data_IF_146629107586
#
_entry.id   IF_146629107586
#
_cell.length_a   1.000
_cell.length_b   1.000
_cell.length_c   1.000
_cell.angle_alpha   90.00
_cell.angle_beta   90.00
_cell.angle_gamma   90.00
#
_symmetry.space_group_name_H-M   'P 1'
#
loop_
_entity.id
_entity.type
_entity.pdbx_description
1 polymer ?
#
# COMPACT_ATOMS: atom_id res chain seq x y z
N UNK A 1 -36.41 5.88 -10.20
CA UNK A 1 -34.56 5.81 -10.30
C UNK A 1 -35.10 4.39 -9.72
N UNK A 2 -34.43 3.18 -10.73
CA UNK A 2 -34.40 2.48 -10.28
C UNK A 2 -32.77 2.09 -9.44
N UNK A 3 -32.79 1.71 -8.08
CA UNK A 3 -31.80 1.32 -7.59
C UNK A 3 -30.56 0.32 -8.38
N UNK A 4 -30.04 0.97 -9.36
CA UNK A 4 -28.69 -0.21 -9.15
C UNK A 4 -28.54 -1.07 -8.35
N UNK A 5 -28.38 -2.53 -8.43
CA UNK A 5 -28.16 -3.32 -7.79
C UNK A 5 -26.36 -3.44 -8.15
N UNK A 6 -25.88 -3.22 -6.82
CA UNK A 6 -24.28 -3.30 -6.44
C UNK A 6 -23.52 -4.39 -7.68
N UNK A 7 -22.61 -4.40 -8.14
CA UNK A 7 -21.96 -5.23 -8.76
C UNK A 7 -21.33 -6.48 -8.38
N UNK A 8 -21.57 -7.31 -8.27
CA UNK A 8 -21.23 -8.89 -8.60
C UNK A 8 -20.05 -9.31 -8.59
N UNK A 9 -19.43 -9.23 -7.09
CA UNK A 9 -18.22 -9.52 -6.84
C UNK A 9 -17.34 -10.71 -6.18
N UNK A 10 -16.02 -11.35 -6.79
CA UNK A 10 -15.34 -12.18 -6.27
C UNK A 10 -14.21 -11.78 -5.64
N UNK A 11 -13.60 -12.48 -4.67
CA UNK A 11 -12.32 -12.46 -3.71
C UNK A 11 -11.38 -13.52 -4.44
N UNK A 12 -10.33 -13.25 -4.80
CA UNK A 12 -9.50 -14.36 -5.48
C UNK A 12 -7.76 -14.54 -5.05
N UNK A 13 -8.08 -15.35 -4.00
CA UNK A 13 -7.24 -15.48 -2.67
C UNK A 13 -7.89 -15.52 -1.55
N UNK A 14 -7.15 -16.74 -0.38
CA UNK A 14 -7.55 -16.71 1.27
C UNK A 14 -6.78 -16.34 1.83
N UNK A 15 -5.61 -15.52 1.66
CA UNK A 15 -4.77 -15.31 2.71
C UNK A 15 -4.48 -13.96 3.23
N UNK A 16 -4.17 -12.82 2.59
CA UNK A 16 -4.32 -11.27 2.78
C UNK A 16 -5.66 -11.14 1.85
N UNK A 17 -6.20 -12.33 0.84
CA UNK A 17 -7.65 -11.66 0.36
C UNK A 17 -9.02 -12.17 1.53
N UNK A 18 -8.32 -12.89 2.90
CA UNK A 18 -9.75 -12.73 3.81
C UNK A 18 -10.01 -11.40 4.20
N UNK A 19 -9.34 -10.39 4.27
CA UNK A 19 -9.02 -8.85 4.80
C UNK A 19 -9.91 -8.44 4.07
N UNK A 20 -9.78 -8.80 2.25
CA UNK A 20 -10.65 -8.32 1.36
C UNK A 20 -12.01 -8.63 1.17
N UNK A 21 -12.42 -10.22 1.54
CA UNK A 21 -13.28 -10.91 1.70
C UNK A 21 -14.17 -10.54 2.75
N UNK A 22 -13.72 -10.66 4.11
CA UNK A 22 -14.97 -9.65 5.23
C UNK A 22 -15.02 -8.32 5.02
N UNK A 23 -13.80 -7.37 4.27
CA UNK A 23 -14.47 -5.93 4.14
C UNK A 23 -15.69 -5.86 2.91
N UNK A 24 -15.66 -6.70 1.76
CA UNK A 24 -16.52 -6.28 0.89
C UNK A 24 -17.82 -6.95 1.03
N UNK A 25 -18.09 -7.71 2.17
CA UNK A 25 -19.17 -8.69 2.61
C UNK A 25 -19.69 -7.64 3.69
N UNK A 26 -19.15 -6.62 3.97
CA UNK A 26 -19.83 -5.55 5.12
C UNK A 26 -21.16 -5.14 4.22
N UNK A 27 -22.13 -4.38 5.07
CA UNK A 27 -23.51 -4.30 4.23
C UNK A 27 -23.25 -2.73 3.66
N UNK A 28 -21.90 -1.87 4.09
CA UNK A 28 -21.75 -0.58 3.09
C UNK A 28 -20.82 -1.01 2.34
N UNK A 29 -20.72 -2.33 1.62
CA UNK A 29 -19.39 -2.30 0.72
C UNK A 29 -20.12 -1.73 -0.66
N UNK A 30 -19.18 -1.65 -1.39
CA UNK A 30 -19.74 -0.93 -3.07
C UNK A 30 -19.87 -2.07 -4.09
N UNK A 31 -19.91 -3.08 -3.72
CA UNK A 31 -20.12 -4.34 -4.43
C UNK A 31 -20.94 -5.49 -3.50
N UNK A 32 -21.52 -6.60 -3.98
CA UNK A 32 -21.95 -7.72 -3.42
C UNK A 32 -20.98 -8.58 -3.83
N UNK A 33 -20.40 -9.20 -2.31
CA UNK A 33 -19.68 -10.33 -2.40
C UNK A 33 -20.67 -11.64 -2.60
N UNK A 34 -20.11 -12.28 -3.61
CA UNK A 34 -20.83 -13.54 -4.20
C UNK A 34 -20.20 -14.80 -3.77
N UNK A 35 -18.75 -14.76 -3.81
CA UNK A 35 -17.68 -15.84 -3.48
C UNK A 35 -16.55 -15.47 -3.33
N UNK A 36 -15.93 -16.74 -2.65
CA UNK A 36 -14.05 -16.30 -2.60
C UNK A 36 -13.69 -17.35 -3.71
N UNK A 37 -12.55 -17.40 -4.27
CA UNK A 37 -12.11 -18.11 -5.21
C UNK A 37 -10.22 -18.58 -4.60
N UNK A 38 -10.49 -19.93 -4.19
CA UNK A 38 -9.59 -20.67 -3.49
C UNK A 38 -9.00 -21.84 -3.02
N UNK A 39 -7.52 -22.62 -3.63
CA UNK A 39 -7.60 -24.12 -3.44
C UNK A 39 -8.37 -24.85 -2.69
N UNK A 40 -9.39 -24.47 -1.84
CA UNK A 40 -10.41 -25.27 -0.91
C UNK A 40 -9.71 -25.59 0.32
N UNK A 41 -8.31 -25.09 0.87
CA UNK A 41 -8.25 -25.02 2.09
C UNK A 41 -9.33 -24.96 3.36
N UNK A 42 -8.72 -25.63 4.66
CA UNK A 42 -10.02 -25.40 5.79
C UNK A 42 -10.04 -23.86 5.76
N UNK A 43 -8.91 -23.07 5.93
CA UNK A 43 -9.24 -21.86 6.37
C UNK A 43 -10.06 -20.77 5.27
N UNK A 44 -9.98 -21.77 3.73
CA UNK A 44 -11.29 -20.88 2.90
C UNK A 44 -12.48 -21.39 3.02
N UNK A 45 -12.43 -22.46 3.27
CA UNK A 45 -13.62 -23.58 3.50
C UNK A 45 -14.58 -22.48 4.63
N UNK A 46 -14.00 -22.16 6.00
CA UNK A 46 -14.21 -21.46 7.11
C UNK A 46 -14.53 -19.93 6.97
N UNK A 47 -13.63 -19.39 5.90
CA UNK A 47 -13.96 -17.94 5.26
C UNK A 47 -15.16 -18.12 5.09
N UNK A 48 -15.77 -18.54 3.83
CA UNK A 48 -16.58 -18.77 2.74
C UNK A 48 -18.28 -19.07 3.85
N UNK A 49 -17.97 -20.05 4.79
CA UNK A 49 -18.79 -20.09 5.50
C UNK A 49 -19.26 -19.20 6.06
N UNK A 50 -18.24 -18.69 7.12
CA UNK A 50 -18.22 -17.38 7.77
C UNK A 50 -19.23 -16.09 7.09
N UNK A 51 -18.62 -16.08 5.97
CA UNK A 51 -19.42 -14.58 5.15
C UNK A 51 -20.50 -15.17 4.82
N UNK A 52 -21.00 -16.56 4.74
CA UNK A 52 -22.12 -16.84 4.01
C UNK A 52 -22.37 -16.61 2.27
N UNK A 53 -21.22 -17.11 1.79
CA UNK A 53 -20.65 -16.84 0.20
C UNK A 53 -20.32 -18.33 -0.32
N UNK A 54 -20.12 -18.12 -1.89
CA UNK A 54 -19.52 -19.86 -2.14
C UNK A 54 -18.40 -19.96 -1.94
N UNK A 55 -17.48 -20.84 -2.22
CA UNK A 55 -16.06 -20.66 -2.11
C UNK A 55 -15.71 -21.97 -3.86
N UNK A 56 -15.34 -21.61 -4.27
CA UNK A 56 -15.18 -22.10 -5.94
C UNK A 56 -13.21 -22.45 -5.95
N UNK A 57 -13.36 -23.94 -6.42
CA UNK A 57 -11.63 -24.29 -6.22
C UNK A 57 -10.87 -23.55 -7.43
N UNK A 58 -11.96 -23.10 -8.53
CA UNK A 58 -11.00 -22.65 -9.55
C UNK A 58 -12.02 -21.09 -10.42
N UNK A 59 -11.79 -20.72 -11.39
CA UNK A 59 -11.99 -19.83 -12.32
C UNK A 59 -13.05 -20.62 -12.61
N UNK A 60 -13.38 -21.54 -13.42
CA UNK A 60 -14.51 -22.18 -14.86
C UNK A 60 -15.80 -22.13 -14.37
N UNK A 61 -16.17 -22.53 -12.56
CA UNK A 61 -17.61 -22.56 -12.01
C UNK A 61 -17.93 -21.16 -11.59
N UNK A 62 -17.29 -20.17 -11.95
CA UNK A 62 -17.74 -19.20 -11.35
C UNK A 62 -19.42 -18.39 -11.87
N UNK A 63 -20.34 -17.58 -10.99
CA UNK A 63 -21.37 -17.61 -11.62
C UNK A 63 -21.19 -16.05 -12.55
N UNK A 64 -22.46 -15.51 -12.72
CA UNK A 64 -22.44 -14.72 -13.30
C UNK A 64 -21.20 -13.09 -12.25
N UNK A 65 -20.65 -12.57 -12.52
CA UNK A 65 -19.40 -11.94 -12.10
C UNK A 65 -18.88 -10.32 -12.36
N UNK A 66 -19.11 -9.79 -12.22
CA UNK A 66 -18.72 -8.00 -12.67
C UNK A 66 -17.79 -7.55 -12.21
N UNK A 67 -17.42 -7.95 -10.81
CA UNK A 67 -15.82 -7.43 -10.87
C UNK A 67 -14.80 -8.76 -10.04
N UNK A 68 -13.78 -8.69 -10.23
CA UNK A 68 -12.93 -9.78 -9.52
C UNK A 68 -11.89 -8.65 -8.21
N UNK A 69 -11.54 -8.93 -7.48
CA UNK A 69 -10.53 -8.44 -6.71
C UNK A 69 -9.66 -9.71 -6.43
N UNK A 70 -8.55 -9.32 -7.32
CA UNK A 70 -7.29 -10.58 -7.69
C UNK A 70 -6.05 -10.44 -6.42
N UNK A 71 -6.41 -11.07 -5.45
CA UNK A 71 -5.36 -11.35 -4.04
C UNK A 71 -4.46 -12.34 -4.16
N UNK A 72 -3.68 -12.32 -4.89
CA UNK A 72 -2.54 -13.40 -5.43
C UNK A 72 -1.11 -12.90 -5.48
N UNK A 73 -0.23 -13.38 -5.00
CA UNK A 73 1.08 -12.78 -5.34
C UNK A 73 1.17 -12.96 -7.25
N UNK A 74 1.58 -11.78 -7.57
CA UNK A 74 1.80 -12.04 -8.60
C UNK A 74 2.88 -12.38 -9.36
N UNK A 75 3.68 -12.34 -10.91
CA UNK A 75 4.85 -13.36 -11.39
C UNK A 75 5.96 -12.89 -10.28
N UNK A 76 6.11 -11.66 -10.14
CA UNK A 76 7.01 -10.72 -9.27
C UNK A 76 7.56 -11.69 -8.26
N UNK A 77 6.66 -12.13 -7.40
CA UNK A 77 7.19 -12.54 -5.92
C UNK A 77 6.68 -14.36 -6.45
N UNK A 78 6.86 -14.40 -7.18
CA UNK A 78 6.38 -15.66 -7.63
C UNK A 78 5.11 -16.90 -7.27
N UNK A 79 4.36 -15.59 -7.86
CA UNK A 79 2.63 -16.32 -8.04
C UNK A 79 2.44 -16.31 -9.35
N UNK A 80 0.73 -16.43 -9.62
CA UNK A 80 -0.55 -16.37 -10.69
C UNK A 80 -1.34 -15.27 -11.08
N UNK A 81 -0.89 -14.29 -10.18
CA UNK A 81 -2.08 -12.98 -9.96
C UNK A 81 -2.09 -12.47 -10.93
N UNK A 82 -1.49 -12.43 -12.04
CA UNK A 82 -1.17 -11.59 -13.31
C UNK A 82 -2.28 -12.68 -14.36
N UNK A 83 -1.93 -14.20 -14.44
CA UNK A 83 -2.20 -15.29 -15.82
C UNK A 83 -3.97 -15.30 -14.62
N UNK A 84 -3.97 -15.21 -13.47
CA UNK A 84 -5.37 -14.95 -12.87
C UNK A 84 -6.54 -14.11 -13.24
N UNK A 85 -5.56 -12.60 -13.59
CA UNK A 85 -6.42 -11.22 -13.63
C UNK A 85 -6.82 -11.38 -15.02
N UNK A 86 -5.32 -11.73 -16.15
CA UNK A 86 -5.61 -12.02 -17.69
C UNK A 86 -6.86 -12.94 -17.84
N UNK A 87 -7.11 -14.12 -17.39
CA UNK A 87 -7.97 -15.18 -17.26
C UNK A 87 -9.73 -14.42 -16.81
N UNK A 88 -9.37 -13.55 -15.48
CA UNK A 88 -10.85 -12.77 -15.62
C UNK A 88 -10.97 -11.71 -16.61
N UNK A 89 -9.71 -10.66 -16.87
CA UNK A 89 -10.25 -9.90 -18.09
C UNK A 89 -10.95 -10.39 -19.51
N UNK A 90 -10.21 -11.51 -19.98
CA UNK A 90 -10.68 -12.25 -21.10
C UNK A 90 -12.12 -12.50 -20.94
N UNK A 91 -12.46 -13.05 -20.27
CA UNK A 91 -13.94 -13.43 -19.66
C UNK A 91 -15.21 -12.20 -19.55
N UNK A 92 -14.39 -11.09 -19.87
CA UNK A 92 -15.57 -9.85 -19.84
C UNK A 92 -15.36 -9.38 -18.43
N UNK A 93 -14.61 -9.70 -16.98
CA UNK A 93 -14.65 -9.24 -15.57
C UNK A 93 -14.15 -7.87 -15.95
N UNK A 94 -14.35 -7.20 -14.71
CA UNK A 94 -13.54 -6.09 -14.41
C UNK A 94 -12.58 -6.66 -13.35
N UNK A 95 -11.31 -6.33 -13.07
CA UNK A 95 -10.41 -6.85 -12.28
C UNK A 95 -9.66 -5.48 -11.60
N UNK A 96 -9.70 -5.85 -10.31
CA UNK A 96 -8.65 -5.00 -9.19
C UNK A 96 -7.60 -6.28 -8.58
N UNK A 97 -6.20 -5.77 -9.09
CA UNK A 97 -5.20 -6.71 -8.49
C UNK A 97 -4.73 -5.90 -7.27
N UNK A 98 -4.21 -6.81 -6.17
CA UNK A 98 -3.56 -6.58 -5.11
C UNK A 98 -1.88 -6.34 -5.89
N UNK A 99 -1.49 -5.19 -5.00
CA UNK A 99 0.31 -5.33 -4.92
C UNK A 99 1.17 -6.49 -4.79
N UNK A 100 2.54 -6.48 -5.05
CA UNK A 100 3.04 -5.79 -6.10
C UNK A 100 2.78 -6.64 -7.35
N UNK A 101 2.52 -5.96 -8.38
CA UNK A 101 2.86 -6.08 -9.96
C UNK A 101 3.72 -5.25 -10.51
N UNK A 102 4.39 -6.05 -11.58
CA UNK A 102 5.74 -5.46 -12.12
C UNK A 102 4.49 -4.66 -13.29
N UNK A 103 5.56 -3.36 -13.96
CA UNK A 103 5.15 -2.46 -14.54
C UNK A 103 4.78 -3.45 -15.83
N UNK A 104 5.41 -3.89 -16.40
CA UNK A 104 4.84 -4.77 -17.85
C UNK A 104 3.86 -5.73 -18.10
N UNK A 105 3.92 -6.57 -16.68
CA UNK A 105 2.64 -7.01 -16.56
C UNK A 105 1.31 -6.13 -16.40
N UNK A 106 1.16 -4.87 -15.91
CA UNK A 106 0.28 -3.77 -15.53
C UNK A 106 -0.21 -3.33 -17.01
N UNK A 107 1.12 -2.92 -17.83
CA UNK A 107 1.10 -2.65 -19.43
C UNK A 107 0.40 -3.70 -19.89
N UNK A 108 0.94 -5.12 -20.08
CA UNK A 108 -0.18 -6.54 -20.51
C UNK A 108 -1.67 -6.35 -20.55
N UNK A 109 -1.48 -6.51 -19.02
CA UNK A 109 -3.25 -6.60 -18.79
C UNK A 109 -4.00 -5.23 -18.93
N UNK A 110 -3.61 -4.20 -18.79
CA UNK A 110 -4.09 -3.07 -19.53
C UNK A 110 -4.61 -3.29 -21.05
N UNK A 111 -3.89 -3.98 -21.78
CA UNK A 111 -4.15 -4.16 -23.34
C UNK A 111 -5.19 -4.98 -23.37
N UNK A 112 -5.19 -6.37 -22.57
CA UNK A 112 -6.31 -7.20 -22.55
C UNK A 112 -7.53 -6.43 -21.86
N UNK A 113 -7.32 -5.80 -21.12
CA UNK A 113 -8.92 -4.97 -20.32
C UNK A 113 -9.39 -4.07 -21.31
N UNK A 114 -8.53 -3.49 -22.07
CA UNK A 114 -8.83 -2.63 -23.09
C UNK A 114 -9.46 -3.17 -24.18
N UNK A 115 -8.94 -4.68 -24.98
CA UNK A 115 -9.52 -5.83 -25.89
C UNK A 115 -10.60 -6.23 -25.66
N UNK A 116 -10.88 -6.31 -24.60
CA UNK A 116 -12.36 -7.10 -23.77
C UNK A 116 -13.31 -6.18 -22.87
N UNK A 117 -13.03 -4.39 -23.31
CA UNK A 117 -13.73 -3.31 -23.25
C UNK A 117 -14.19 -3.26 -21.49
N UNK A 118 -12.84 -3.92 -20.56
CA UNK A 118 -13.20 -4.09 -19.14
C UNK A 118 -12.57 -3.29 -18.76
N UNK A 119 -12.31 -2.92 -17.01
CA UNK A 119 -11.40 -2.17 -16.41
C UNK A 119 -10.39 -2.92 -15.49
N UNK A 120 -9.10 -2.73 -15.59
CA UNK A 120 -7.87 -3.13 -14.91
C UNK A 120 -7.59 -2.28 -14.08
N UNK A 121 -7.15 -2.49 -12.97
CA UNK A 121 -6.99 -1.56 -11.80
C UNK A 121 -5.67 -2.11 -11.06
N UNK A 122 -4.71 -1.79 -10.22
CA UNK A 122 -3.50 -1.95 -9.13
C UNK A 122 -4.12 -1.47 -8.19
N UNK A 123 -3.96 -1.99 -6.88
CA UNK A 123 -4.45 -1.54 -5.19
C UNK A 123 -2.62 -1.28 -4.91
N UNK A 124 -2.65 -0.36 -4.59
CA UNK A 124 -1.65 0.27 -4.03
C UNK A 124 -1.94 0.07 -2.29
N UNK A 125 -2.67 -0.39 -1.89
CA UNK A 125 -3.13 -0.71 -0.83
C UNK A 125 -3.19 0.53 0.60
N UNK A 126 -1.79 0.86 0.63
CA UNK A 126 -1.82 2.07 2.34
C UNK A 126 -1.47 2.81 1.60
N UNK A 127 -1.48 3.32 0.45
CA UNK A 127 -1.96 4.84 0.17
C UNK A 127 -3.21 5.21 0.52
N UNK A 128 -4.13 4.19 0.77
CA UNK A 128 -5.93 4.43 1.11
C UNK A 128 -6.16 3.96 2.16
N UNK A 129 -4.71 3.56 3.43
CA UNK A 129 -5.03 3.69 4.96
C UNK A 129 -5.60 4.87 5.14
N UNK A 130 -5.92 5.36 6.21
CA UNK A 130 -6.59 6.63 6.87
C UNK A 130 -5.34 7.70 6.91
N UNK A 131 -4.54 6.92 7.89
CA UNK A 131 -3.47 8.00 8.10
C UNK A 131 -2.35 8.50 7.03
N UNK A 132 -1.89 7.62 6.06
CA UNK A 132 -1.24 7.46 4.84
C UNK A 132 -1.71 8.41 4.31
N UNK A 133 -3.28 8.63 3.74
CA UNK A 133 -4.06 9.60 3.03
C UNK A 133 -3.81 11.01 3.53
N UNK A 134 -3.91 11.15 5.13
CA UNK A 134 -3.87 12.42 5.71
C UNK A 134 -2.33 12.69 5.59
N UNK A 135 -1.16 11.92 6.14
CA UNK A 135 -0.26 12.42 5.27
C UNK A 135 0.46 13.00 4.05
N UNK A 136 -0.53 12.00 2.80
CA UNK A 136 -0.26 12.57 1.62
C UNK A 136 -0.92 14.34 1.58
N UNK A 137 -2.18 14.01 1.80
CA UNK A 137 -3.00 15.55 2.04
C UNK A 137 -2.49 16.46 2.27
N UNK A 138 -1.73 16.10 3.66
CA UNK A 138 -1.08 17.20 4.04
C UNK A 138 0.35 17.60 3.02
N UNK A 139 1.08 16.60 3.13
CA UNK A 139 2.34 16.90 2.07
C UNK A 139 2.43 17.78 0.52
N UNK A 140 0.80 17.59 0.01
CA UNK A 140 0.44 18.17 -1.02
C UNK A 140 -0.10 19.78 -0.66
N UNK A 141 -0.71 19.33 0.24
CA UNK A 141 -0.73 21.17 0.80
C UNK A 141 0.01 21.59 1.27
N UNK A 142 1.50 21.24 1.86
CA UNK A 142 2.59 22.14 1.95
C UNK A 142 3.39 22.40 0.35
N UNK A 143 3.41 21.02 -0.35
CA UNK A 143 4.19 22.02 -1.25
C UNK A 143 3.52 22.90 -2.41
N UNK A 144 2.26 23.26 -2.59
CA UNK A 144 1.63 24.59 -2.46
C UNK A 144 2.27 25.56 -1.71
N UNK A 145 2.69 25.40 -0.89
CA UNK A 145 3.28 26.74 0.62
C UNK A 145 3.95 27.39 -0.37
N UNK A 146 5.39 25.92 0.15
CA UNK A 146 6.85 25.64 -0.13
C UNK A 146 7.06 24.65 -0.52
N UNK A 147 7.66 24.94 -1.50
CA UNK A 147 8.48 23.19 -2.60
C UNK A 147 8.68 22.34 -1.27
N UNK A 148 8.84 21.31 -1.52
CA UNK A 148 9.65 20.05 -0.78
C UNK A 148 10.58 19.87 -1.49
N UNK A 149 11.48 19.76 -0.29
CA UNK A 149 13.32 19.61 -1.05
C UNK A 149 13.63 18.28 -0.96
N UNK A 150 13.31 17.46 0.45
CA UNK A 150 13.90 16.07 0.54
C UNK A 150 12.63 15.30 0.94
N UNK A 151 13.04 13.90 1.42
CA UNK A 151 12.16 12.76 1.71
C UNK A 151 13.18 11.76 2.00
N UNK A 152 12.92 11.79 3.59
CA UNK A 152 13.40 10.60 4.58
C UNK A 152 12.49 9.53 4.77
N UNK A 153 12.80 8.08 4.42
CA UNK A 153 11.49 7.10 4.70
C UNK A 153 12.34 5.70 4.67
N UNK A 154 11.60 5.20 6.22
CA UNK A 154 12.16 4.02 6.52
C UNK A 154 10.93 2.72 6.30
N UNK A 155 11.31 1.37 5.72
CA UNK A 155 10.53 0.58 5.08
C UNK A 155 10.81 -0.71 5.03
N UNK A 156 9.95 -1.96 5.38
CA UNK A 156 10.49 -3.14 5.58
C UNK A 156 10.53 -3.75 3.76
N UNK A 157 11.15 -4.73 3.51
CA UNK A 157 11.16 -5.06 2.16
C UNK A 157 9.92 -5.40 1.28
N UNK A 158 9.08 -6.01 1.79
CA UNK A 158 7.66 -6.51 1.20
C UNK A 158 6.78 -5.35 1.21
N UNK A 159 6.98 -4.11 1.58
CA UNK A 159 5.70 -3.07 1.71
C UNK A 159 6.73 -1.64 1.04
N UNK A 160 8.06 -1.94 0.45
CA UNK A 160 8.71 -1.03 -0.56
C UNK A 160 8.14 -0.65 -1.87
N UNK A 161 7.23 -1.55 -2.78
CA UNK A 161 6.43 -1.25 -3.64
C UNK A 161 5.61 -0.06 -3.33
N UNK A 162 4.35 0.07 -2.37
CA UNK A 162 3.40 0.87 -1.64
C UNK A 162 4.20 1.89 -1.22
N UNK A 163 5.65 2.18 -0.76
CA UNK A 163 6.27 3.03 -0.30
C UNK A 163 6.05 4.07 -2.00
N UNK A 164 7.04 3.78 -2.53
CA UNK A 164 6.90 4.24 -4.04
C UNK A 164 6.21 4.46 -5.01
N UNK A 165 4.24 4.14 -4.63
CA UNK A 165 2.97 4.42 -4.73
C UNK A 165 2.68 5.93 -4.04
N UNK A 166 3.25 5.92 -2.87
CA UNK A 166 3.02 6.56 -1.52
C UNK A 166 4.15 8.38 -1.95
N UNK A 167 5.38 7.69 -2.40
CA UNK A 167 6.49 8.80 -2.72
C UNK A 167 6.43 9.27 -4.64
N UNK A 168 5.67 8.50 -5.49
CA UNK A 168 4.71 9.05 -6.15
C UNK A 168 3.67 10.53 -5.79
N UNK A 169 3.01 10.31 -5.24
CA UNK A 169 2.36 11.39 -4.24
C UNK A 169 2.78 12.47 -3.98
N UNK A 170 3.82 12.37 -3.41
CA UNK A 170 4.33 13.33 -2.09
C UNK A 170 5.70 14.32 -3.16
N UNK A 171 6.13 13.61 -4.34
CA UNK A 171 7.37 14.84 -4.69
C UNK A 171 6.53 14.79 -6.22
N UNK A 172 7.24 15.98 -6.77
CA UNK A 172 7.32 16.43 -8.52
C UNK A 172 7.59 15.48 -9.25
N UNK A 173 8.44 15.75 -10.52
CA UNK A 173 8.58 14.88 -11.49
C UNK A 173 9.10 13.65 -10.78
N UNK A 174 8.82 12.52 -11.59
CA UNK A 174 9.61 11.03 -11.37
C UNK A 174 10.97 10.92 -12.35
N UNK A 175 11.12 11.75 -13.33
CA UNK A 175 11.89 11.68 -14.13
C UNK A 175 12.51 13.01 -14.55
N UNK A 176 14.08 13.28 -14.76
CA UNK A 176 15.09 12.08 -14.56
C UNK A 176 14.76 11.78 -13.25
N UNK A 177 15.42 10.43 -13.36
CA UNK A 177 15.63 9.91 -12.28
C UNK A 177 16.77 9.09 -11.82
N UNK A 178 17.50 9.32 -10.52
CA UNK A 178 19.25 8.67 -10.43
C UNK A 178 18.84 7.70 -9.27
N UNK A 179 19.68 6.66 -9.21
CA UNK A 179 19.16 5.46 -7.81
C UNK A 179 20.84 5.62 -7.57
N UNK A 180 21.49 5.21 -6.55
CA UNK A 180 22.36 5.30 -5.44
C UNK A 180 21.99 4.17 -4.56
N UNK A 181 22.72 2.98 -4.50
CA UNK A 181 22.66 2.36 -3.40
C UNK A 181 24.11 1.50 -3.19
N UNK A 182 24.62 2.29 -2.21
CA UNK A 182 26.01 1.60 -1.47
C UNK A 182 26.21 0.03 -1.73
N UNK A 183 27.62 -0.55 -1.97
CA UNK A 183 27.73 -1.67 -2.40
C UNK A 183 27.85 -2.67 -1.20
N UNK A 184 28.65 -2.00 -0.03
CA UNK A 184 28.76 -2.24 1.29
C UNK A 184 27.30 -1.98 2.15
N UNK A 185 27.23 -2.98 2.78
CA UNK A 185 26.04 -3.12 3.65
C UNK A 185 26.52 -2.24 4.76
N UNK A 186 25.73 -1.92 5.42
CA UNK A 186 26.10 -1.78 7.19
C UNK A 186 25.89 -2.94 7.84
N UNK A 187 26.42 -3.21 9.46
CA UNK A 187 25.82 -4.00 9.99
C UNK A 187 24.85 -4.24 10.42
N UNK A 188 23.63 -3.33 10.50
CA UNK A 188 22.17 -3.03 10.80
C UNK A 188 21.07 -3.84 9.67
N UNK A 189 20.05 -4.39 10.04
CA UNK A 189 19.28 -4.93 9.18
C UNK A 189 18.39 -3.74 7.68
N UNK A 190 19.01 -2.67 7.79
CA UNK A 190 19.06 -1.84 6.54
C UNK A 190 19.83 -1.19 5.69
N UNK A 191 19.12 -1.72 4.57
CA UNK A 191 19.83 -0.84 3.63
C UNK A 191 19.90 0.42 3.35
N UNK A 192 20.65 1.47 3.08
CA UNK A 192 20.37 2.70 2.35
C UNK A 192 20.81 2.55 0.65
N UNK A 193 19.87 3.78 1.08
CA UNK A 193 19.80 4.02 -0.68
C UNK A 193 19.23 5.81 -1.07
N UNK A 194 19.72 5.70 -1.93
CA UNK A 194 19.36 7.61 -2.40
C UNK A 194 19.09 7.62 -4.05
N UNK A 195 17.45 8.03 -3.86
CA UNK A 195 16.91 8.26 -4.92
C UNK A 195 17.54 9.95 -5.63
N UNK A 196 17.47 10.79 -6.77
CA UNK A 196 17.14 11.94 -7.28
C UNK A 196 16.28 12.13 -8.03
N UNK A 197 15.39 12.77 -7.66
CA UNK A 197 14.04 12.42 -8.40
C UNK A 197 14.11 14.48 -8.66
N UNK A 198 14.32 14.96 -10.34
CA UNK A 198 14.18 16.36 -10.58
C UNK A 198 15.12 16.81 -9.59
N UNK A 199 14.79 17.90 -8.57
CA UNK A 199 15.32 18.54 -7.53
C UNK A 199 15.21 18.11 -5.82
N UNK A 200 14.47 17.37 -5.85
CA UNK A 200 14.29 16.39 -4.52
C UNK A 200 14.98 15.08 -4.38
N UNK A 201 15.91 15.00 -3.50
CA UNK A 201 16.51 14.31 -2.68
C UNK A 201 15.52 13.35 -1.92
N UNK A 202 15.26 11.80 -2.29
CA UNK A 202 15.02 10.94 -1.33
C UNK A 202 16.05 9.78 -0.69
N UNK A 203 16.21 9.77 0.41
CA UNK A 203 16.83 8.84 1.30
C UNK A 203 16.05 8.07 1.82
N UNK A 204 16.39 6.69 1.75
CA UNK A 204 15.94 5.39 2.06
C UNK A 204 16.87 4.71 2.70
N UNK A 205 15.77 4.25 3.87
CA UNK A 205 16.18 2.85 4.96
C UNK A 205 15.61 1.85 4.47
N UNK A 206 15.74 0.48 3.95
CA UNK A 206 15.01 -0.51 4.02
C UNK A 206 15.41 -1.92 4.82
N UNK A 207 14.95 -2.31 5.55
CA UNK A 207 15.11 -3.24 6.36
C UNK A 207 15.02 -4.83 4.62
N UNK A 208 16.18 -4.71 4.44
CA UNK A 208 15.89 -5.78 3.27
C UNK A 208 16.29 -7.62 3.88
N UNK A 209 15.44 -7.81 4.62
CA UNK A 209 15.38 -9.16 5.40
C UNK A 209 14.07 -9.96 5.18
N UNK A 210 14.40 -11.10 5.05
CA UNK A 210 12.93 -11.80 5.16
C UNK A 210 13.00 -13.17 5.52
N UNK A 211 12.40 -13.55 5.99
CA UNK A 211 11.87 -14.80 7.01
C UNK A 211 11.07 -15.59 6.21
N UNK A 212 11.86 -16.78 5.82
CA UNK A 212 11.61 -17.94 5.06
C UNK A 212 10.03 -18.02 5.70
N UNK A 213 9.99 -18.76 6.98
CA UNK A 213 8.78 -19.96 7.27
C UNK A 213 7.63 -18.41 7.71
N UNK A 214 8.15 -16.79 8.01
CA UNK A 214 7.07 -16.32 8.08
C UNK A 214 7.09 -15.13 7.46
N UNK A 215 7.16 -14.46 6.30
CA UNK A 215 7.33 -13.67 5.42
C UNK A 215 6.87 -12.20 6.03
N UNK A 216 5.55 -12.26 6.36
CA UNK A 216 4.72 -11.23 6.63
C UNK A 216 4.93 -10.11 7.61
N UNK A 217 5.66 -10.99 8.84
CA UNK A 217 5.81 -10.46 10.08
C UNK A 217 6.75 -10.64 10.95
N UNK A 218 8.11 -10.37 10.11
CA UNK A 218 9.53 -9.68 10.83
C UNK A 218 9.80 -8.38 10.16
N UNK A 219 8.83 -7.60 10.25
CA UNK A 219 8.97 -6.28 9.90
C UNK A 219 9.21 -5.31 10.92
N UNK A 220 9.93 -4.67 11.15
CA UNK A 220 10.48 -3.53 12.31
C UNK A 220 9.80 -2.83 12.25
N UNK A 221 8.90 -2.42 10.92
CA UNK A 221 7.91 -1.49 10.74
C UNK A 221 7.77 -1.57 8.84
N UNK A 222 6.54 -1.05 8.91
CA UNK A 222 5.90 -1.01 7.31
C UNK A 222 6.21 0.47 6.78
N UNK A 223 6.36 1.57 7.31
CA UNK A 223 6.03 3.01 6.62
C UNK A 223 6.44 3.67 7.72
N UNK A 224 7.64 4.70 7.76
CA UNK A 224 8.24 5.99 8.54
C UNK A 224 8.58 6.83 7.29
N UNK A 225 7.70 8.14 7.56
CA UNK A 225 8.03 9.35 6.29
C UNK A 225 8.61 11.07 6.67
N UNK A 226 9.22 10.81 6.11
CA UNK A 226 9.46 12.66 6.43
C UNK A 226 9.44 13.27 5.33
N UNK A 227 8.75 14.43 5.38
CA UNK A 227 8.91 15.33 4.09
C UNK A 227 9.19 16.75 4.74
N UNK A 228 10.34 17.25 3.72
CA UNK A 228 10.87 18.44 4.10
C UNK A 228 11.34 19.63 3.26
N UNK A 229 10.91 21.01 3.68
CA UNK A 229 10.80 22.02 3.11
C UNK A 229 11.57 23.11 3.93
N UNK A 230 12.06 24.54 3.23
CA UNK A 230 12.63 25.49 3.98
C UNK A 230 11.38 25.99 5.57
N UNK A 231 10.22 25.57 5.10
CA UNK A 231 9.25 25.93 5.88
C UNK A 231 9.69 25.12 7.68
N UNK A 232 9.91 23.85 7.09
CA UNK A 232 9.90 22.62 8.12
C UNK A 232 9.85 21.43 7.65
N UNK A 233 9.04 20.24 8.73
CA UNK A 233 9.30 18.92 8.37
C UNK A 233 7.62 18.45 8.53
N UNK A 234 7.41 17.77 7.66
CA UNK A 234 5.73 16.57 8.08
C UNK A 234 6.64 15.60 8.23
N UNK A 235 6.21 14.87 9.54
CA UNK A 235 6.61 13.52 9.62
C UNK A 235 5.00 12.46 9.73
N UNK A 236 5.76 11.69 9.32
CA UNK A 236 4.55 10.54 9.31
C UNK A 236 5.35 9.69 10.26
N UNK A 237 5.19 9.12 11.71
CA UNK A 237 5.68 7.97 12.40
C UNK A 237 5.88 6.89 12.31
N UNK A 238 4.26 6.19 11.39
CA UNK A 238 4.34 4.85 10.88
C UNK A 238 3.29 4.75 10.31
N UNK A 239 3.34 3.85 9.59
CA UNK A 239 2.11 3.78 8.45
C UNK A 239 0.41 3.86 8.97
N UNK A 240 0.46 3.69 10.30
CA UNK A 240 -0.84 4.20 10.96
C UNK A 240 -1.03 4.71 11.80
N UNK A 241 0.14 5.22 12.11
CA UNK A 241 0.32 6.39 13.14
C UNK A 241 0.14 8.00 12.69
N UNK A 242 0.63 8.72 13.36
CA UNK A 242 0.09 10.29 13.79
C UNK A 242 0.96 11.13 12.59
N UNK A 243 0.09 11.83 11.86
CA UNK A 243 0.98 13.06 11.35
C UNK A 243 1.35 14.30 12.06
N UNK A 244 2.68 14.76 12.14
CA UNK A 244 2.99 15.56 12.81
C UNK A 244 4.01 16.63 11.65
N UNK A 245 3.54 18.07 12.14
CA UNK A 245 4.56 19.38 11.65
C UNK A 245 5.34 19.45 12.42
N UNK A 246 6.63 19.71 11.86
CA UNK A 246 7.65 20.44 12.79
C UNK A 246 8.33 21.55 12.29
N UNK A 247 7.73 23.02 12.53
CA UNK A 247 7.96 24.18 11.78
C UNK A 247 9.70 24.60 12.35
N UNK A 248 10.64 25.10 11.36
CA UNK A 248 11.54 25.41 10.82
C UNK A 248 11.85 26.67 12.15
N UNK A 249 12.64 26.02 13.07
CA UNK A 249 13.22 27.73 14.06
C UNK A 249 13.72 28.40 13.37
N UNK A 250 13.02 29.50 13.80
CA UNK A 250 13.72 30.82 14.06
C UNK A 250 13.85 31.74 14.80
N UNK A 251 14.53 32.87 14.80
CA UNK A 251 15.32 33.93 15.56
C UNK A 251 14.28 34.09 16.29
N UNK A 252 13.16 34.77 15.70
CA UNK A 252 11.96 35.35 16.26
C UNK A 252 11.39 35.08 17.21
N UNK A 253 11.32 33.60 17.00
CA UNK A 253 10.50 32.49 17.96
C UNK A 253 11.10 32.55 19.35
N UNK A 254 12.27 33.36 19.52
CA UNK A 254 13.00 33.14 20.94
C UNK A 254 11.94 34.28 21.39
N UNK A 255 11.30 34.75 21.30
CA UNK A 255 10.64 35.97 21.84
C UNK A 255 9.02 35.94 21.69
N UNK A 256 8.28 34.54 21.26
CA UNK A 256 6.90 34.44 21.01
C UNK A 256 6.67 33.03 21.21
N UNK A 257 5.58 32.88 21.53
CA UNK A 257 4.78 31.41 22.34
C UNK A 257 4.53 30.43 20.71
N UNK A 258 5.59 30.06 20.19
CA UNK A 258 5.53 28.99 18.65
C UNK A 258 5.54 27.97 19.29
N UNK A 259 4.93 27.24 18.48
CA UNK A 259 5.01 25.68 18.05
C UNK A 259 5.85 25.00 17.96
N UNK A 260 6.48 23.98 18.90
CA UNK A 260 7.83 23.05 18.67
C UNK A 260 7.33 22.00 17.18
N UNK A 261 6.16 21.40 17.68
CA UNK A 261 5.87 20.20 17.37
C UNK A 261 4.31 20.39 17.02
N UNK A 262 3.40 20.27 16.01
CA UNK A 262 2.26 20.52 15.89
C UNK A 262 1.15 18.88 15.32
N UNK A 263 0.07 18.38 15.55
CA UNK A 263 -0.97 17.49 15.13
C UNK A 263 -1.36 18.05 14.18
N UNK A 264 -0.94 17.34 12.80
CA UNK A 264 -1.88 17.65 11.64
C UNK A 264 -2.99 16.55 11.58
N UNK A 265 -4.24 17.30 11.63
CA UNK A 265 -5.76 16.57 11.63
C UNK A 265 -5.69 15.77 12.66
N UNK A 266 -6.66 14.47 12.45
CA UNK A 266 -6.82 13.46 13.19
C UNK A 266 -5.26 12.77 13.92
N UNK A 267 -5.63 12.72 15.01
CA UNK A 267 -4.15 12.16 15.97
C UNK A 267 -4.46 10.20 15.86
N UNK A 268 -3.66 9.44 15.45
CA UNK A 268 -3.82 7.62 14.77
C UNK A 268 -3.02 7.38 15.93
N UNK A 269 -3.72 6.46 16.79
CA UNK A 269 -2.78 5.75 18.44
C UNK A 269 -2.93 4.51 17.98
N UNK A 270 -3.54 3.55 16.89
CA UNK A 270 -4.26 2.43 16.58
C UNK A 270 -3.79 1.39 17.60
N UNK A 271 -4.39 0.47 17.55
CA UNK A 271 -4.11 -1.05 18.21
C UNK A 271 -3.95 -1.40 17.16
N UNK A 272 -3.52 -3.31 17.34
CA UNK A 272 -3.89 -4.06 16.20
C UNK A 272 -4.79 -4.40 15.79
N UNK A 273 -6.00 -4.32 16.51
CA UNK A 273 -7.45 -4.76 16.66
C UNK A 273 -7.70 -3.79 15.69
N UNK A 274 -7.73 -2.17 15.68
CA UNK A 274 -8.53 -1.06 15.26
C UNK A 274 -7.87 -1.53 13.69
N UNK A 275 -6.85 -1.36 13.29
CA UNK A 275 -5.70 -1.61 12.48
C UNK A 275 -6.55 -2.78 11.34
N UNK A 276 -6.38 -3.97 11.96
CA UNK A 276 -7.49 -5.08 11.61
C UNK A 276 -9.07 -5.07 11.26
N UNK A 277 -9.91 -4.38 12.22
CA UNK A 277 -11.35 -4.16 12.05
C UNK A 277 -11.68 -3.02 11.26
N UNK A 278 -10.66 -1.70 11.29
CA UNK A 278 -11.04 -0.43 10.87
C UNK A 278 -10.50 0.02 9.88
N UNK A 279 -9.29 -0.03 10.25
CA UNK A 279 -8.08 0.97 9.26
C UNK A 279 -8.13 0.33 7.86
N UNK A 280 -7.87 -1.21 7.88
CA UNK A 280 -7.62 -1.99 6.51
C UNK A 280 -9.24 -2.30 5.90
N UNK A 281 -10.40 -2.24 6.82
CA UNK A 281 -11.78 -2.49 5.78
C UNK A 281 -11.72 -1.85 4.96
N UNK A 282 -11.58 -0.06 5.38
CA UNK A 282 -12.25 1.07 5.08
C UNK A 282 -11.46 1.84 4.31
N UNK A 283 -9.91 0.91 4.61
CA UNK A 283 -9.08 0.96 3.30
C UNK A 283 -9.44 0.01 1.83
N UNK A 284 -9.90 -1.01 1.51
CA UNK A 284 -10.18 -1.92 0.96
C UNK A 284 -11.65 -1.07 0.25
N UNK A 285 -12.49 -1.03 1.18
CA UNK A 285 -13.78 -0.57 0.51
C UNK A 285 -13.53 0.92 -0.43
N UNK A 286 -12.74 1.80 0.40
CA UNK A 286 -12.46 2.67 -0.21
C UNK A 286 -12.10 2.17 -2.10
N UNK A 287 -11.11 1.61 -2.36
CA UNK A 287 -10.41 0.97 -3.11
C UNK A 287 -11.37 0.67 -4.60
N UNK A 288 -12.39 -0.28 -3.46
CA UNK A 288 -13.66 -0.90 -4.41
C UNK A 288 -14.56 0.16 -5.01
N UNK A 289 -14.65 1.17 -4.18
CA UNK A 289 -15.88 2.28 -4.54
C UNK A 289 -15.20 2.60 -5.62
N UNK A 290 -13.90 3.47 -5.45
CA UNK A 290 -12.96 4.08 -6.78
C UNK A 290 -12.91 3.43 -8.03
N UNK A 291 -13.03 2.04 -7.90
CA UNK A 291 -12.82 1.27 -8.75
C UNK A 291 -13.91 1.46 -9.82
N UNK A 292 -15.21 0.64 -8.93
CA UNK A 292 -16.36 0.78 -9.33
C UNK A 292 -16.65 2.25 -10.36
N UNK A 293 -16.85 3.17 -9.53
CA UNK A 293 -16.96 4.56 -9.93
C UNK A 293 -15.97 4.80 -11.20
N UNK A 294 -14.75 4.30 -11.05
CA UNK A 294 -14.20 4.25 -12.48
C UNK A 294 -14.67 3.01 -13.86
N UNK A 295 -15.50 2.17 -13.42
CA UNK A 295 -16.16 1.67 -14.38
C UNK A 295 -17.03 2.39 -15.11
N UNK A 296 -17.89 3.50 -14.35
CA UNK A 296 -19.37 4.05 -14.61
C UNK A 296 -18.69 5.32 -15.33
N UNK A 297 -17.49 5.88 -14.66
CA UNK A 297 -16.86 7.38 -15.29
C UNK A 297 -15.91 7.48 -16.17
N UNK A 298 -15.54 5.89 -16.79
CA UNK A 298 -14.06 6.10 -17.33
C UNK A 298 -12.95 7.15 -17.04
N UNK A 299 -13.15 6.86 -15.49
CA UNK A 299 -11.70 7.57 -14.70
C UNK A 299 -10.41 6.39 -14.86
N UNK A 300 -9.41 7.12 -15.40
CA UNK A 300 -8.30 6.79 -14.84
C UNK A 300 -7.17 6.51 -13.77
N UNK A 301 -8.04 4.93 -13.35
CA UNK A 301 -6.95 4.76 -12.49
C UNK A 301 -5.53 4.18 -12.14
N UNK A 302 -4.65 3.78 -13.00
CA UNK A 302 -3.39 3.82 -13.68
C UNK A 302 -3.01 4.59 -14.57
N UNK A 303 -2.11 5.91 -13.81
CA UNK A 303 -1.98 6.91 -14.76
C UNK A 303 -0.26 6.37 -14.92
N UNK A 304 0.30 7.21 -15.70
CA UNK A 304 1.88 7.16 -16.59
C UNK A 304 2.53 6.99 -15.06
N UNK A 305 2.64 7.88 -14.06
CA UNK A 305 2.91 8.39 -12.63
C UNK A 305 3.11 7.17 -12.46
N UNK A 306 2.10 6.32 -11.91
CA UNK A 306 1.99 5.38 -11.14
C UNK A 306 2.83 4.17 -11.91
N UNK A 307 3.00 3.71 -13.40
CA UNK A 307 3.57 2.65 -13.91
C UNK A 307 4.99 2.84 -14.06
N UNK A 308 5.39 4.64 -13.61
CA UNK A 308 7.01 5.24 -13.41
C UNK A 308 7.60 4.75 -11.91
N UNK A 309 6.31 5.12 -11.25
CA UNK A 309 6.77 4.75 -9.67
C UNK A 309 7.05 2.92 -9.62
N UNK A 310 6.44 2.36 -10.07
CA UNK A 310 6.49 1.09 -10.46
C UNK A 310 7.66 0.48 -10.83
N UNK A 311 8.38 1.07 -11.76
CA UNK A 311 9.68 1.00 -12.80
C UNK A 311 10.81 1.29 -11.91
N UNK A 312 10.37 2.65 -11.21
CA UNK A 312 11.29 3.06 -9.70
C UNK A 312 11.64 1.72 -9.10
N UNK A 313 10.53 1.58 -8.53
CA UNK A 313 10.78 0.53 -7.53
C UNK A 313 11.49 -0.29 -7.94
N UNK A 314 11.12 -1.00 -8.83
CA UNK A 314 11.88 -2.45 -9.46
C UNK A 314 13.37 -2.20 -9.52
N UNK A 315 13.65 -1.15 -9.96
CA UNK A 315 15.11 -0.33 -10.72
C UNK A 315 15.96 -0.43 -9.16
N UNK A 316 15.29 0.29 -8.29
CA UNK A 316 15.63 0.25 -6.45
C UNK A 316 16.05 -1.11 -6.54
N UNK A 317 14.88 -1.77 -6.04
CA UNK A 317 15.08 -2.95 -5.56
C UNK A 317 15.86 -3.99 -6.20
N UNK A 318 16.15 -4.00 -7.51
CA UNK A 318 16.78 -4.87 -8.57
C UNK A 318 18.87 -4.16 -8.07
N UNK A 319 19.14 -3.04 -7.45
CA UNK A 319 20.32 -2.26 -7.14
C UNK A 319 20.48 -2.43 -6.15
N UNK A 320 19.45 -2.72 -5.11
CA UNK A 320 19.23 -3.11 -3.50
C UNK A 320 19.95 -4.43 -3.41
N UNK A 321 19.85 -5.22 -4.52
CA UNK A 321 19.79 -6.60 -4.32
C UNK A 321 19.42 -7.73 -3.44
N UNK A 322 19.04 -8.66 -3.36
CA UNK A 322 18.38 -9.84 -2.78
C UNK A 322 18.33 -9.47 -1.46
N UNK A 323 17.52 -10.25 -0.62
CA UNK A 323 17.08 -9.67 0.91
C UNK A 323 17.40 -10.71 1.50
N UNK A 324 18.25 -10.72 2.69
CA UNK A 324 19.25 -11.46 3.33
C UNK A 324 18.00 -12.27 4.20
N UNK A 325 18.30 -13.85 4.23
CA UNK A 325 17.70 -14.56 4.90
C UNK A 325 17.76 -14.78 6.26
N UNK A 326 16.41 -14.70 7.55
CA UNK A 326 16.63 -14.49 8.23
C UNK A 326 16.09 -15.71 8.89
N UNK A 327 16.47 -16.52 9.95
CA UNK A 327 15.51 -16.94 11.00
C UNK A 327 14.26 -16.35 11.75
N UNK A 328 13.65 -16.82 12.24
CA UNK A 328 12.35 -16.78 13.17
C UNK A 328 13.58 -16.00 14.06
N UNK A 329 12.86 -15.16 14.49
CA UNK A 329 13.42 -14.19 16.48
C UNK A 329 12.20 -13.84 17.18
N UNK A 330 12.02 -14.67 18.44
CA UNK A 330 10.87 -14.29 19.16
C UNK A 330 11.74 -12.91 19.81
N UNK A 331 10.74 -11.68 20.03
CA UNK A 331 11.28 -10.61 20.32
C UNK A 331 10.78 -10.38 21.87
N UNK A 332 11.49 -9.91 22.38
CA UNK A 332 11.13 -9.59 24.03
C UNK A 332 9.90 -8.41 23.77
N UNK A 333 8.79 -8.61 24.84
CA UNK A 333 7.98 -7.87 24.69
C UNK A 333 8.01 -6.88 25.69
N UNK A 334 7.98 -5.67 25.13
CA UNK A 334 8.50 -4.41 25.68
C UNK A 334 7.40 -3.01 26.06
N UNK A 335 6.83 -2.77 26.53
CA UNK A 335 5.93 -1.98 26.47
C UNK A 335 6.54 -0.39 26.98
N UNK A 336 5.86 0.66 26.41
CA UNK A 336 6.42 2.14 26.82
C UNK A 336 6.59 2.21 28.24
N UNK A 337 5.68 1.53 29.04
CA UNK A 337 5.42 1.53 30.50
C UNK A 337 6.87 1.17 31.23
N UNK A 338 7.47 0.13 30.50
CA UNK A 338 9.15 -0.27 30.51
C UNK A 338 10.35 0.69 30.41
N UNK A 339 9.79 1.57 29.24
CA UNK A 339 10.72 2.47 28.91
C UNK A 339 10.44 3.90 29.66
N UNK A 340 9.81 4.04 30.04
CA UNK A 340 9.58 5.35 30.92
C UNK A 340 10.15 5.51 32.18
N UNK A 341 11.31 6.38 32.24
CA UNK A 341 11.68 6.70 33.23
C UNK A 341 10.80 6.94 34.56
N UNK A 342 11.39 6.10 35.96
CA UNK A 342 10.82 5.96 37.27
C UNK A 342 10.71 7.67 37.70
N UNK A 343 9.45 7.80 38.58
CA UNK A 343 9.50 8.90 39.00
C UNK A 343 10.52 9.46 39.13
N UNK A 344 11.27 10.54 39.24
CA UNK A 344 12.98 11.14 39.96
C UNK A 344 12.41 11.82 41.14
#
# INVERSE_FOLDING_TARGET
MTRSSRPRAIVVGATFGAVYAESLAAADSPVELVGVVSTGSAASAALADRLGVALYPDLDDLPHVDVAFVVVRSGVVGGDGAQIAERLLTRGIHVMQEQPVHADEILSLLRTAKAHSVRYAVNDFYSRVAPVRQFIGAAKALDKIERIRYVHARSSIHVVYPLFAILSQLVGPLAPARIRVPEERGPGPFTAGRLVLGDVTVDLLIQNEICPSDPDNHARLLHAITVGSDAGELVLDHTHGTTRWHPRPRAEAAVGDWPIAELVGIGFEPTTSIVRNELWPRAVRRAAADFVESIDNSAIMITQRFIRATRLWSEFTSAMGPADLIEARVANDVSADLLAPGPS
#
